data_IF_434392398759
#
_entry.id   IF_434392398759
#
_cell.length_a   1.000
_cell.length_b   1.000
_cell.length_c   1.000
_cell.angle_alpha   90.00
_cell.angle_beta   90.00
_cell.angle_gamma   90.00
#
_symmetry.space_group_name_H-M   'P 1'
#
loop_
_entity.id
_entity.type
_entity.pdbx_description
1 polymer ?
#
# COMPACT_ATOMS: atom_id res chain seq x y z
N UNK A 1 33.93 -58.29 8.36
CA UNK A 1 32.85 -57.16 8.60
C UNK A 1 33.41 -55.79 9.00
N UNK A 2 33.13 -55.46 7.73
CA UNK A 2 32.25 -54.49 7.84
C UNK A 2 31.81 -53.27 8.50
N UNK A 3 32.06 -52.17 8.60
CA UNK A 3 31.60 -51.46 7.61
C UNK A 3 32.08 -49.55 8.61
N UNK A 4 32.58 -48.83 7.37
CA UNK A 4 32.45 -47.47 7.66
C UNK A 4 30.76 -47.18 8.06
N UNK A 5 31.53 -45.95 8.74
CA UNK A 5 30.09 -45.43 9.39
C UNK A 5 30.84 -43.96 8.68
N UNK A 6 30.12 -43.49 7.35
CA UNK A 6 29.73 -42.25 7.13
C UNK A 6 28.62 -41.25 8.00
N UNK A 7 29.35 -40.51 8.53
CA UNK A 7 27.80 -39.24 9.47
C UNK A 7 27.16 -39.14 8.06
N UNK A 8 26.04 -39.62 8.01
CA UNK A 8 24.85 -39.38 7.06
C UNK A 8 24.64 -37.99 7.81
N UNK A 9 24.69 -36.26 6.79
CA UNK A 9 23.98 -35.21 7.28
C UNK A 9 22.65 -35.17 6.14
N UNK A 10 21.60 -35.82 7.50
CA UNK A 10 20.17 -35.52 6.78
C UNK A 10 19.98 -34.08 7.44
N UNK A 11 19.12 -33.54 6.50
CA UNK A 11 18.60 -32.40 6.26
C UNK A 11 17.57 -31.87 7.64
N UNK A 12 17.59 -31.62 8.51
CA UNK A 12 16.14 -31.36 9.25
C UNK A 12 15.53 -30.47 8.36
N UNK A 13 14.43 -30.83 7.97
CA UNK A 13 12.76 -30.33 7.57
C UNK A 13 12.26 -29.52 8.22
N UNK A 14 12.74 -28.15 8.49
CA UNK A 14 11.48 -27.03 9.14
C UNK A 14 10.30 -27.09 8.53
N UNK A 15 9.37 -27.56 8.82
CA UNK A 15 7.76 -26.87 8.42
C UNK A 15 7.34 -25.27 8.05
N UNK A 16 6.99 -24.89 6.99
CA UNK A 16 6.93 -23.81 7.12
C UNK A 16 6.29 -23.16 8.23
N UNK A 17 7.05 -22.10 8.46
CA UNK A 17 6.15 -20.84 9.61
C UNK A 17 5.12 -20.90 9.10
N UNK A 18 3.93 -20.85 9.39
CA UNK A 18 2.28 -20.47 8.80
C UNK A 18 2.49 -18.57 9.00
N UNK A 19 2.61 -18.27 7.73
CA UNK A 19 2.05 -16.85 7.65
C UNK A 19 0.68 -16.80 7.40
N UNK A 20 0.26 -16.50 8.59
CA UNK A 20 -1.16 -15.64 8.77
C UNK A 20 -1.02 -14.30 8.01
N UNK A 21 -1.41 -14.58 6.73
CA UNK A 21 -1.47 -13.23 6.37
C UNK A 21 -2.98 -12.56 6.82
N UNK A 22 -2.39 -11.62 8.08
CA UNK A 22 -3.66 -10.22 8.66
C UNK A 22 -3.81 -10.13 6.91
N UNK A 23 -4.70 -10.61 6.38
CA UNK A 23 -5.04 -10.39 5.04
C UNK A 23 -6.40 -9.13 5.33
N UNK A 24 -6.37 -7.84 5.13
CA UNK A 24 -7.60 -6.72 5.11
C UNK A 24 -9.13 -7.75 4.69
N UNK A 25 -9.96 -8.37 5.30
CA UNK A 25 -11.20 -8.58 4.41
C UNK A 25 -11.82 -7.85 3.56
N UNK A 26 -12.32 -8.85 2.17
CA UNK A 26 -12.34 -8.24 1.43
C UNK A 26 -13.20 -7.32 0.96
N UNK A 27 -14.46 -6.97 2.05
CA UNK A 27 -15.14 -6.31 2.25
C UNK A 27 -14.42 -4.76 2.61
N UNK A 28 -13.83 -4.86 3.67
CA UNK A 28 -12.55 -3.90 3.55
C UNK A 28 -11.83 -3.19 2.65
N UNK A 29 -11.41 -4.06 2.08
CA UNK A 29 -10.55 -3.48 0.71
C UNK A 29 -11.12 -2.84 -0.07
N UNK A 30 -13.01 -3.49 -0.81
CA UNK A 30 -13.78 -2.82 -1.67
C UNK A 30 -13.88 -1.41 -0.86
N UNK A 31 -14.15 -1.00 0.79
CA UNK A 31 -14.28 0.27 0.97
C UNK A 31 -13.17 1.24 0.81
N UNK A 32 -12.14 0.58 0.75
CA UNK A 32 -10.85 1.43 0.96
C UNK A 32 -10.28 2.10 -0.77
N UNK A 33 -11.09 0.85 -1.89
CA UNK A 33 -10.99 1.53 -3.45
C UNK A 33 -11.95 1.88 -3.88
N UNK A 34 -12.78 2.39 -3.06
CA UNK A 34 -13.92 3.49 -3.23
C UNK A 34 -13.81 5.28 -3.79
N UNK A 35 -13.71 5.70 -4.29
CA UNK A 35 -13.96 6.87 -4.54
C UNK A 35 -15.06 7.63 -4.32
N UNK A 36 -14.54 8.69 -3.28
CA UNK A 36 -16.28 9.72 -3.29
C UNK A 36 -17.06 10.10 -4.32
N UNK A 37 -18.26 11.18 -4.71
CA UNK A 37 -18.37 11.22 -5.72
C UNK A 37 -18.03 13.12 -5.88
N UNK A 38 -17.68 13.43 -4.34
CA UNK A 38 -16.41 14.96 -4.45
C UNK A 38 -15.12 14.59 -4.81
N UNK A 39 -14.74 13.24 -4.74
CA UNK A 39 -13.24 13.15 -4.95
C UNK A 39 -12.99 13.40 -6.84
N UNK A 40 -11.96 14.56 -6.72
CA UNK A 40 -11.85 14.93 -7.80
C UNK A 40 -10.35 15.79 -8.13
N UNK A 41 -9.45 15.31 -9.43
CA UNK A 41 -8.01 15.48 -9.39
C UNK A 41 -7.64 17.08 -8.72
N UNK A 42 -8.33 17.64 -9.20
CA UNK A 42 -7.77 19.39 -8.73
C UNK A 42 -8.44 19.85 -7.52
N UNK A 43 -8.32 18.33 -6.76
CA UNK A 43 -8.68 18.38 -4.64
C UNK A 43 -7.80 19.38 -4.30
N UNK A 44 -7.16 20.49 -3.58
CA UNK A 44 -6.00 20.67 -2.93
C UNK A 44 -6.53 20.19 -1.59
N UNK A 45 -5.47 18.94 -1.07
CA UNK A 45 -5.66 17.92 -0.10
C UNK A 45 -4.86 18.54 1.11
N UNK A 46 -3.65 19.46 0.71
CA UNK A 46 -3.23 19.79 2.09
C UNK A 46 -2.55 21.54 1.35
N UNK A 47 -2.82 22.33 1.92
CA UNK A 47 -3.05 23.63 2.17
C UNK A 47 -1.30 24.51 1.90
N UNK A 48 -0.36 23.94 2.16
CA UNK A 48 1.01 24.26 2.06
C UNK A 48 1.63 23.14 1.02
N UNK A 49 1.71 23.61 0.00
CA UNK A 49 3.00 22.67 -1.43
C UNK A 49 3.69 22.94 -0.33
N UNK A 50 4.62 21.49 -1.13
CA UNK A 50 5.82 21.16 -0.72
C UNK A 50 6.98 21.94 -1.54
N UNK A 51 8.14 22.83 -0.87
CA UNK A 51 9.26 23.92 -1.17
C UNK A 51 10.26 23.50 -0.85
N UNK A 52 10.41 22.32 -0.36
CA UNK A 52 11.58 21.47 -0.27
C UNK A 52 11.94 21.57 1.16
N UNK A 53 12.17 22.73 1.97
CA UNK A 53 12.11 22.67 3.44
C UNK A 53 11.16 22.32 4.39
N UNK A 54 10.23 22.65 3.88
CA UNK A 54 9.00 22.06 4.28
C UNK A 54 8.43 20.78 4.34
N UNK A 55 9.68 19.62 4.23
CA UNK A 55 9.04 17.88 4.29
C UNK A 55 8.28 17.36 4.92
N UNK A 56 8.89 18.03 6.34
CA UNK A 56 8.88 16.89 7.35
C UNK A 56 7.25 17.60 7.52
N UNK A 57 6.36 18.71 7.69
CA UNK A 57 5.33 19.53 7.85
C UNK A 57 4.74 19.43 6.71
N UNK A 58 5.40 18.94 5.46
CA UNK A 58 3.92 18.71 4.14
C UNK A 58 3.52 17.21 4.18
N UNK A 59 4.73 16.23 4.68
CA UNK A 59 4.64 14.25 4.77
C UNK A 59 3.63 14.13 5.60
N UNK A 60 3.65 14.57 6.94
CA UNK A 60 2.86 14.16 7.61
C UNK A 60 1.48 15.10 7.81
N UNK A 61 1.22 16.32 6.66
CA UNK A 61 -0.24 16.82 5.97
C UNK A 61 -0.97 16.02 5.20
N UNK A 62 0.13 15.83 3.80
CA UNK A 62 -0.41 14.84 2.95
C UNK A 62 -0.63 13.50 3.50
N UNK A 63 0.29 12.70 4.31
CA UNK A 63 -0.38 11.58 4.90
C UNK A 63 -1.45 11.52 5.85
N UNK A 64 -1.69 12.71 6.76
CA UNK A 64 -3.21 12.77 7.06
C UNK A 64 -4.39 13.05 6.22
N UNK A 65 -4.07 13.81 5.61
CA UNK A 65 -5.13 14.18 4.30
C UNK A 65 -5.42 12.83 3.76
N UNK A 66 -4.64 11.65 3.22
CA UNK A 66 -4.66 10.88 3.02
C UNK A 66 -5.49 9.76 3.36
N UNK A 67 -5.07 9.52 4.94
CA UNK A 67 -5.66 9.10 6.01
C UNK A 67 -7.43 8.72 6.03
N UNK A 68 -7.75 10.39 6.07
CA UNK A 68 -9.23 10.71 6.31
C UNK A 68 -9.65 10.75 5.33
N UNK A 69 -8.99 10.19 3.58
CA UNK A 69 -9.77 9.53 3.07
C UNK A 69 -9.74 8.04 2.43
N UNK A 70 -9.15 7.33 3.68
CA UNK A 70 -9.01 6.20 3.54
C UNK A 70 -7.84 5.63 2.11
N UNK A 71 -7.06 6.66 1.71
CA UNK A 71 -6.23 6.25 1.15
C UNK A 71 -4.64 6.36 1.42
N UNK A 72 -4.01 6.42 2.59
CA UNK A 72 -2.74 6.18 3.11
C UNK A 72 -2.13 4.62 2.82
N UNK A 73 -3.39 3.98 2.93
CA UNK A 73 -2.84 2.41 2.10
C UNK A 73 -1.80 1.81 0.68
N UNK A 74 -2.31 3.35 -0.13
CA UNK A 74 -1.42 3.47 -1.31
C UNK A 74 0.08 3.58 -1.20
N UNK A 75 0.46 4.77 -0.29
CA UNK A 75 1.90 5.07 0.11
C UNK A 75 2.59 4.45 1.12
N UNK A 76 1.94 3.83 1.81
CA UNK A 76 2.77 2.78 2.81
C UNK A 76 2.64 1.68 2.43
N UNK A 77 1.96 1.03 1.18
CA UNK A 77 2.65 0.07 0.37
C UNK A 77 1.42 -1.14 1.34
N UNK A 78 0.59 -0.88 2.20
CA UNK A 78 -0.45 -2.25 3.17
C UNK A 78 -1.36 -1.83 2.48
N UNK A 79 -2.27 -1.61 0.81
CA UNK A 79 -3.32 -1.88 0.23
C UNK A 79 -2.29 -2.05 -1.43
N UNK A 80 -1.40 -3.68 -1.21
CA UNK A 80 -0.58 -3.66 -2.55
C UNK A 80 -1.50 -3.94 -3.97
N UNK A 81 -0.98 -3.85 -4.81
CA UNK A 81 -1.65 -3.65 -6.04
C UNK A 81 -2.74 -5.16 -6.68
N UNK A 82 -3.75 -5.08 -7.17
CA UNK A 82 -4.58 -5.80 -6.63
C UNK A 82 -3.78 -7.06 -8.05
N UNK A 83 -4.28 -8.17 -8.17
CA UNK A 83 -3.88 -8.78 -9.09
C UNK A 83 -4.86 -8.41 -10.67
N UNK A 84 -4.05 -8.45 -11.73
CA UNK A 84 -5.05 -8.23 -12.93
C UNK A 84 -6.15 -8.92 -12.80
N UNK A 85 -6.52 -9.87 -12.61
CA UNK A 85 -7.72 -10.68 -12.50
C UNK A 85 -8.73 -10.70 -11.38
N UNK A 86 -8.58 -9.82 -11.02
CA UNK A 86 -9.26 -9.14 -9.44
C UNK A 86 -10.64 -8.57 -10.10
N UNK A 87 -11.54 -8.71 -9.52
CA UNK A 87 -12.76 -7.48 -9.44
C UNK A 87 -12.45 -6.17 -9.07
N UNK A 88 -11.64 -6.01 -8.39
CA UNK A 88 -11.02 -5.12 -7.60
C UNK A 88 -9.93 -4.07 -8.37
N UNK A 89 -9.57 -5.05 -9.85
CA UNK A 89 -7.83 -4.01 -10.32
C UNK A 89 -8.62 -2.50 -11.10
N UNK A 90 -9.65 -2.36 -11.70
CA UNK A 90 -9.56 -1.22 -12.05
C UNK A 90 -10.19 0.11 -11.26
N UNK A 91 -10.88 -0.51 -9.90
CA UNK A 91 -11.15 0.24 -9.15
C UNK A 91 -9.68 1.24 -8.06
N UNK A 92 -8.78 0.07 -8.31
CA UNK A 92 -7.28 0.22 -7.67
C UNK A 92 -6.50 1.19 -8.63
N UNK A 93 -6.48 0.79 -9.79
CA UNK A 93 -5.99 1.70 -10.73
C UNK A 93 -6.65 3.15 -10.70
N UNK A 94 -7.94 3.45 -10.60
CA UNK A 94 -8.54 4.90 -10.33
C UNK A 94 -7.82 5.09 -9.09
N UNK A 95 -7.91 4.70 -8.26
CA UNK A 95 -8.04 5.62 -6.58
C UNK A 95 -6.15 5.70 -6.92
N UNK A 96 -5.47 5.08 -7.31
CA UNK A 96 -3.97 5.56 -7.04
C UNK A 96 -3.73 6.33 -8.21
N UNK A 97 -4.27 6.44 -9.20
CA UNK A 97 -4.56 7.60 -10.09
C UNK A 97 -5.01 8.95 -9.50
N UNK A 98 -5.88 8.82 -8.47
CA UNK A 98 -6.33 10.04 -7.70
C UNK A 98 -5.23 10.31 -6.44
N UNK A 99 -4.50 9.39 -5.73
CA UNK A 99 -3.70 9.48 -5.03
C UNK A 99 -2.47 10.23 -5.41
N UNK A 100 -1.68 9.83 -7.21
CA UNK A 100 -1.13 10.64 -7.60
C UNK A 100 -1.58 11.67 -8.29
N UNK A 101 -2.39 12.38 -8.75
CA UNK A 101 -2.86 13.64 -8.84
C UNK A 101 -2.86 14.19 -7.47
N UNK A 102 -3.26 14.12 -6.62
CA UNK A 102 -3.53 15.02 -5.55
C UNK A 102 -2.14 15.14 -4.63
N UNK A 103 -0.97 14.62 -5.06
CA UNK A 103 0.35 14.00 -4.53
C UNK A 103 1.10 15.37 -5.49
N UNK A 104 0.68 15.53 -7.13
CA UNK A 104 1.22 16.26 -7.51
C UNK A 104 0.59 17.82 -7.67
N UNK A 105 -0.74 17.93 -7.31
CA UNK A 105 -1.48 18.82 -7.08
C UNK A 105 -0.42 19.55 -6.15
N UNK A 106 0.19 18.97 -5.09
CA UNK A 106 0.27 19.69 -3.69
C UNK A 106 1.81 19.70 -3.42
N UNK A 107 2.24 19.43 -4.79
CA UNK A 107 4.21 20.61 -4.84
C UNK A 107 3.93 21.52 -5.26
N UNK A 108 5.42 22.36 -5.35
CA UNK A 108 5.30 23.32 -5.55
C UNK A 108 5.89 23.73 -7.01
N UNK A 109 4.93 24.67 -7.83
CA UNK A 109 5.77 24.71 -9.54
C UNK A 109 7.26 24.76 -9.84
#
# INVERSE_FOLDING_TARGET
>A
MTNTEERSITPKTQKPINQETNSIPDYAVSLLLHLHHLDNPGTIIVSKPLIGDNYPTWSRAIGRALEAKNKLGFIDESLTMAAKASPNYDQWICCNSMVNAWIVDSLSA
#
